data_IF_497248417734
#
_entry.id   IF_497248417734
#
_cell.length_a   1.000
_cell.length_b   1.000
_cell.length_c   1.000
_cell.angle_alpha   90.00
_cell.angle_beta   90.00
_cell.angle_gamma   90.00
#
_symmetry.space_group_name_H-M   'P 1'
#
loop_
_entity.id
_entity.type
_entity.pdbx_description
1 polymer ?
#
# COMPACT_ATOMS: atom_id res chain seq x y z
N UNK A 1 -7.81 -13.07 -3.88
CA UNK A 1 -7.67 -12.54 -5.37
C UNK A 1 -6.61 -11.76 -5.07
N UNK A 2 -5.49 -12.18 -6.34
CA UNK A 2 -4.56 -11.01 -6.58
C UNK A 2 -4.38 -10.23 -7.51
N UNK A 3 -4.87 -8.94 -7.43
CA UNK A 3 -5.00 -7.47 -8.24
C UNK A 3 -3.70 -7.04 -8.43
N UNK A 4 -3.12 -7.75 -8.83
CA UNK A 4 -1.99 -7.27 -9.55
C UNK A 4 -1.95 -6.67 -10.40
N UNK A 5 -1.79 -4.63 -9.94
CA UNK A 5 -1.79 -3.63 -11.16
C UNK A 5 0.03 -3.70 -11.86
N UNK A 6 -0.26 -4.35 -13.44
CA UNK A 6 0.55 -4.84 -14.37
C UNK A 6 1.57 -3.50 -14.42
N UNK A 7 0.60 -2.44 -14.10
CA UNK A 7 1.29 -1.04 -14.62
C UNK A 7 2.21 -0.68 -13.36
N UNK A 8 1.94 -0.80 -12.33
CA UNK A 8 2.81 -0.47 -10.62
C UNK A 8 4.05 -1.34 -10.93
N UNK A 9 4.35 -2.48 -11.89
CA UNK A 9 5.40 -3.47 -11.87
C UNK A 9 6.14 -2.79 -13.12
N UNK A 10 5.81 -2.98 -14.02
CA UNK A 10 6.56 -1.96 -15.56
C UNK A 10 7.41 -0.45 -14.90
N UNK A 11 6.35 0.47 -14.62
CA UNK A 11 6.80 1.44 -14.41
C UNK A 11 7.47 2.16 -13.45
N UNK A 12 7.84 1.56 -11.98
CA UNK A 12 9.18 1.73 -11.10
C UNK A 12 10.29 2.13 -12.04
N UNK A 13 10.77 2.94 -11.34
CA UNK A 13 12.13 3.41 -11.86
C UNK A 13 13.23 2.53 -11.20
N UNK A 14 14.11 2.32 -11.83
CA UNK A 14 15.06 1.46 -12.03
C UNK A 14 15.70 0.60 -10.44
N UNK A 15 15.77 1.61 -9.35
CA UNK A 15 16.50 1.37 -8.21
C UNK A 15 15.60 0.79 -7.49
N UNK A 16 14.54 0.67 -7.43
CA UNK A 16 13.04 0.04 -6.68
C UNK A 16 12.97 -0.95 -7.27
N UNK A 17 12.96 -1.24 -8.88
CA UNK A 17 13.03 -2.50 -8.89
C UNK A 17 13.69 -3.52 -8.38
N UNK A 18 15.13 -3.11 -8.36
CA UNK A 18 16.36 -3.76 -8.07
C UNK A 18 15.82 -4.20 -6.47
N UNK A 19 15.42 -2.68 -5.84
CA UNK A 19 15.39 -3.10 -4.05
C UNK A 19 13.85 -4.18 -3.83
N UNK A 20 12.97 -4.34 -4.90
CA UNK A 20 11.93 -4.75 -4.65
C UNK A 20 11.85 -6.31 -5.02
N UNK A 21 13.12 -6.63 -6.03
CA UNK A 21 13.70 -7.84 -6.13
C UNK A 21 14.85 -8.62 -5.27
N UNK A 22 15.39 -7.78 -4.77
CA UNK A 22 16.25 -8.37 -3.31
C UNK A 22 15.29 -8.98 -2.17
N UNK A 23 14.32 -8.11 -1.91
CA UNK A 23 13.67 -8.07 -0.68
C UNK A 23 12.20 -9.02 -0.94
N UNK A 24 12.00 -9.56 -1.90
CA UNK A 24 11.18 -10.52 -2.69
C UNK A 24 11.91 -11.91 -2.48
N UNK A 25 13.25 -12.08 -2.75
CA UNK A 25 14.15 -13.16 -2.81
C UNK A 25 14.51 -13.39 -1.71
N UNK A 26 15.04 -12.48 -0.89
CA UNK A 26 14.85 -12.48 0.55
C UNK A 26 14.03 -13.00 1.49
N UNK A 27 12.73 -12.19 1.54
CA UNK A 27 11.60 -12.84 2.40
C UNK A 27 10.58 -13.75 1.62
N UNK A 28 10.93 -13.92 0.66
CA UNK A 28 10.28 -15.36 -0.07
C UNK A 28 8.82 -14.85 -0.48
N UNK A 29 8.59 -13.39 -0.40
CA UNK A 29 7.12 -13.15 -0.10
C UNK A 29 7.44 -12.07 -1.12
N UNK A 30 6.39 -11.70 -1.84
CA UNK A 30 6.15 -10.55 -3.36
C UNK A 30 6.06 -9.61 -2.44
N UNK A 31 6.83 -8.20 -2.78
CA UNK A 31 5.97 -6.84 -2.08
C UNK A 31 5.24 -6.42 -2.31
N UNK A 32 4.10 -6.21 -1.52
CA UNK A 32 2.64 -5.76 -1.43
C UNK A 32 2.51 -4.56 -2.41
N UNK A 33 1.45 -4.48 -3.23
CA UNK A 33 1.67 -3.98 -4.11
C UNK A 33 1.37 -2.49 -4.17
N UNK A 34 0.44 -2.02 -2.32
CA UNK A 34 0.54 -0.69 -1.66
C UNK A 34 1.83 0.05 -2.04
N UNK A 35 3.02 -0.65 -1.09
CA UNK A 35 4.22 -0.68 -1.02
C UNK A 35 4.73 -0.46 -2.46
N UNK A 36 4.23 -0.88 -2.96
CA UNK A 36 5.16 -0.18 -5.24
C UNK A 36 4.34 0.78 -5.31
N UNK A 37 3.07 0.75 -5.18
CA UNK A 37 2.24 2.11 -5.37
C UNK A 37 2.78 3.35 -4.89
N UNK A 38 3.07 3.41 -3.27
CA UNK A 38 4.33 4.68 -2.99
C UNK A 38 5.07 5.12 -3.17
N UNK A 39 5.85 4.01 -4.46
CA UNK A 39 7.46 4.42 -5.09
C UNK A 39 7.07 4.32 -6.47
N UNK A 40 5.59 4.25 -7.07
CA UNK A 40 5.28 4.70 -8.50
C UNK A 40 4.81 5.58 -8.77
N UNK A 41 4.74 6.75 -8.22
CA UNK A 41 4.29 8.29 -8.16
C UNK A 41 4.61 8.84 -7.04
N UNK A 42 6.20 9.29 -6.55
CA UNK A 42 6.43 9.66 -4.98
C UNK A 42 5.79 10.97 -4.69
N UNK A 43 5.44 11.92 -5.80
CA UNK A 43 5.31 13.05 -5.83
C UNK A 43 3.25 13.35 -5.29
N UNK A 44 2.47 11.79 -5.90
CA UNK A 44 0.87 11.80 -5.36
C UNK A 44 0.93 10.76 -4.19
N UNK A 45 1.76 9.87 -4.12
CA UNK A 45 1.77 8.50 -3.17
C UNK A 45 2.97 8.00 -2.40
N UNK A 46 3.49 9.42 -2.06
CA UNK A 46 5.15 9.36 -1.46
C UNK A 46 4.90 9.44 0.05
N UNK A 47 6.10 10.03 0.80
CA UNK A 47 6.05 10.25 1.84
C UNK A 47 4.61 10.92 2.68
N UNK A 48 4.35 11.95 2.16
CA UNK A 48 3.50 12.84 2.75
C UNK A 48 1.75 11.93 2.72
N UNK A 49 1.67 11.58 1.40
CA UNK A 49 1.01 10.44 1.48
C UNK A 49 0.67 9.14 2.31
N UNK A 50 1.87 8.52 2.48
CA UNK A 50 1.63 7.68 3.56
C UNK A 50 1.77 7.84 5.10
N UNK A 51 2.12 9.13 5.40
CA UNK A 51 2.17 9.46 6.46
C UNK A 51 0.67 9.96 7.03
N UNK A 52 -0.20 10.79 6.40
CA UNK A 52 -1.28 11.11 6.01
C UNK A 52 -2.41 9.64 6.59
N UNK A 53 -1.90 8.52 5.71
CA UNK A 53 -2.57 7.15 5.91
C UNK A 53 -2.28 7.29 7.25
N UNK A 54 -0.96 6.84 7.90
CA UNK A 54 -0.58 6.29 9.14
C UNK A 54 -0.63 7.22 9.77
N UNK A 55 -1.70 8.61 10.09
CA UNK A 55 -1.90 9.32 10.70
C UNK A 55 -3.57 8.31 11.16
N UNK A 56 -4.14 8.60 9.91
CA UNK A 56 -5.67 8.15 10.16
C UNK A 56 -5.72 6.89 10.62
N UNK A 57 -4.98 5.94 10.20
CA UNK A 57 -5.15 4.40 10.77
C UNK A 57 -4.43 4.11 12.12
N UNK A 58 -3.55 5.07 12.58
CA UNK A 58 -2.58 4.07 13.93
C UNK A 58 -2.44 5.46 14.45
N UNK A 59 -2.71 6.63 14.74
CA UNK A 59 -2.46 7.41 15.95
C UNK A 59 -3.64 7.98 16.85
N UNK A 60 -3.18 8.12 17.87
CA UNK A 60 -4.12 8.38 18.68
C UNK A 60 -5.95 9.04 18.06
N UNK A 61 -6.57 8.20 18.42
CA UNK A 61 -7.74 8.77 17.92
C UNK A 61 -8.95 8.88 19.44
N UNK A 62 -10.49 8.91 19.48
CA UNK A 62 -11.58 7.96 19.85
C UNK A 62 -11.68 7.21 20.01
N UNK A 63 -11.61 6.18 17.95
CA UNK A 63 -11.31 5.05 17.88
C UNK A 63 -10.52 4.07 17.90
N UNK A 64 -10.72 3.03 18.43
CA UNK A 64 -9.59 2.12 18.36
C UNK A 64 -9.35 1.09 17.18
N UNK A 65 -7.88 0.78 16.77
CA UNK A 65 -7.63 0.56 15.61
C UNK A 65 -8.65 -0.39 14.85
N UNK A 66 -9.20 -1.23 15.88
CA UNK A 66 -9.85 -2.29 15.05
C UNK A 66 -10.87 -1.86 14.40
N UNK A 67 -11.89 -0.39 15.19
CA UNK A 67 -12.99 0.32 14.37
C UNK A 67 -12.64 0.55 12.99
N UNK A 68 -11.35 1.74 13.24
CA UNK A 68 -11.10 2.41 11.99
C UNK A 68 -10.91 1.09 10.87
N UNK A 69 -10.37 -0.13 10.83
CA UNK A 69 -10.16 -1.00 10.05
C UNK A 69 -11.35 -1.43 9.58
N UNK A 70 -12.55 -1.61 10.52
CA UNK A 70 -13.96 -2.20 10.37
C UNK A 70 -14.54 -0.99 9.10
N UNK A 71 -14.38 0.32 9.38
CA UNK A 71 -14.93 1.06 8.91
C UNK A 71 -14.13 0.98 6.95
N UNK A 72 -12.73 1.16 7.10
CA UNK A 72 -12.22 0.47 6.04
C UNK A 72 -12.41 -0.41 5.22
N UNK A 73 -12.76 -1.31 5.84
CA UNK A 73 -12.92 -3.02 5.40
C UNK A 73 -14.77 -2.95 4.67
N UNK A 74 -15.35 -2.06 5.56
CA UNK A 74 -16.68 -2.11 5.28
C UNK A 74 -16.89 -1.52 3.84
N UNK A 75 -16.39 0.00 3.62
CA UNK A 75 -15.94 1.07 2.83
C UNK A 75 -15.34 0.76 1.71
N UNK A 76 -14.35 -0.16 1.37
CA UNK A 76 -14.05 -0.93 0.88
C UNK A 76 -15.14 -2.54 0.46
N UNK A 77 -15.84 -2.43 0.98
CA UNK A 77 -16.88 -3.91 0.58
C UNK A 77 -18.24 -3.22 -0.38
N UNK A 78 -18.25 -1.92 -0.19
CA UNK A 78 -19.54 -0.78 -0.84
C UNK A 78 -18.71 -0.96 -1.87
N UNK A 79 -17.40 -0.23 -1.89
CA UNK A 79 -17.28 0.22 -3.33
C UNK A 79 -16.43 -0.97 -3.86
N UNK A 80 -16.51 -2.60 -3.92
CA UNK A 80 -16.53 -3.70 -4.45
C UNK A 80 -14.80 -3.78 -4.85
N UNK A 81 -14.22 -3.50 -3.57
CA UNK A 81 -12.49 -3.26 -3.98
C UNK A 81 -12.31 -4.11 -3.10
N UNK A 82 -11.63 -5.30 -3.63
CA UNK A 82 -11.39 -6.87 -3.17
C UNK A 82 -9.78 -6.75 -3.27
N UNK A 83 -9.24 -5.43 -3.26
CA UNK A 83 -7.50 -5.24 -2.90
C UNK A 83 -7.17 -5.31 -1.04
#
# INVERSE_FOLDING_TARGET
MRAALKKIETGQRFPFKLLFAYLTVKNRVRVPDVVRTLTYRPEVYGKAYNKWLHTITREDSGWAVGERELFAAFTSQLNQCPF
#
